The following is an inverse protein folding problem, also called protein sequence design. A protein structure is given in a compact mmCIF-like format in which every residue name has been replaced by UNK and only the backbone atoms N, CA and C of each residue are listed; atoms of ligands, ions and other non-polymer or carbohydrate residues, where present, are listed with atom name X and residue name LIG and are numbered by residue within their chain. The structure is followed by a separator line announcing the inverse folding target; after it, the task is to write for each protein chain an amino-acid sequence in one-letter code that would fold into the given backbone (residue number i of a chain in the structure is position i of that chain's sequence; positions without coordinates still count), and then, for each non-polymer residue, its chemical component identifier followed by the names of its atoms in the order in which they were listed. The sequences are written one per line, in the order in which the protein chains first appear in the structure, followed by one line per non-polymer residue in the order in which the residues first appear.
data_IF_501493237358
#
_entry.id   IF_501493237358
#
_cell.length_a   1.000
_cell.length_b   1.000
_cell.length_c   1.000
_cell.angle_alpha   90.00
_cell.angle_beta   90.00
_cell.angle_gamma   90.00
#
_symmetry.space_group_name_H-M   'P 1'
#
loop_
_entity.id
_entity.type
_entity.pdbx_description
1 polymer ?
#
# COMPACT_ATOMS: atom_id res chain seq x y z
N UNK A 1 -3.13 -9.63 9.30
CA UNK A 1 -3.38 -8.48 10.22
C UNK A 1 -2.70 -7.00 9.65
N UNK A 2 -3.37 -6.14 9.75
CA UNK A 2 -3.19 -4.82 9.40
C UNK A 2 -1.08 -4.55 9.85
N UNK A 3 -0.64 -5.24 10.81
CA UNK A 3 0.65 -4.94 11.46
C UNK A 3 1.84 -5.95 10.20
N UNK A 4 1.17 -6.97 9.60
CA UNK A 4 1.88 -7.78 8.78
C UNK A 4 1.43 -7.09 7.72
N UNK A 5 0.67 -6.43 7.38
CA UNK A 5 0.10 -5.56 5.68
C UNK A 5 1.60 -3.87 5.61
N UNK A 6 1.64 -3.57 7.17
CA UNK A 6 2.55 -2.56 7.10
C UNK A 6 3.91 -2.97 6.50
N UNK A 7 4.25 -3.85 7.59
CA UNK A 7 5.48 -4.46 7.58
C UNK A 7 6.04 -5.11 6.04
N UNK A 8 5.15 -5.32 5.11
CA UNK A 8 5.10 -5.48 3.91
C UNK A 8 4.98 -5.03 2.81
N UNK A 9 4.60 -3.84 2.67
CA UNK A 9 4.49 -2.51 1.89
C UNK A 9 5.78 -1.96 2.42
N UNK A 10 6.11 -1.51 3.89
CA UNK A 10 7.67 -0.83 4.04
C UNK A 10 8.75 -1.42 3.24
N UNK A 11 8.78 -3.05 3.72
CA UNK A 11 9.40 -3.52 3.09
C UNK A 11 9.36 -3.62 1.08
N UNK A 12 8.90 -4.19 0.59
CA UNK A 12 8.58 -3.52 -0.24
C UNK A 12 9.32 -2.39 -1.16
N UNK A 13 8.43 -1.28 -0.43
CA UNK A 13 9.29 0.09 -0.78
C UNK A 13 10.37 0.33 -0.32
N UNK A 14 11.31 -0.72 -0.07
CA UNK A 14 13.00 -0.49 0.73
C UNK A 14 12.85 0.27 1.91
N UNK A 15 11.99 0.58 2.73
CA UNK A 15 12.20 1.68 3.75
C UNK A 15 12.16 0.76 5.12
N UNK A 16 13.46 1.20 6.08
CA UNK A 16 13.87 1.12 7.27
C UNK A 16 12.46 1.75 7.47
N UNK A 17 12.51 0.62 8.94
CA UNK A 17 11.49 1.63 10.31
C UNK A 17 11.56 3.11 10.43
N UNK A 18 12.65 3.76 10.44
CA UNK A 18 13.19 4.72 10.56
C UNK A 18 12.94 5.48 9.39
N UNK A 19 13.10 5.33 8.40
CA UNK A 19 12.60 5.84 6.67
C UNK A 19 10.98 6.00 6.98
N UNK A 20 10.49 4.94 7.21
CA UNK A 20 8.91 5.14 7.35
C UNK A 20 8.22 5.94 8.54
N UNK A 21 9.20 5.56 9.28
CA UNK A 21 8.87 6.81 10.70
C UNK A 21 8.89 8.16 10.29
N UNK A 22 10.12 8.79 9.47
CA UNK A 22 10.23 9.90 8.86
C UNK A 22 9.69 10.69 7.83
N UNK A 23 8.83 9.70 6.73
CA UNK A 23 7.69 10.18 6.01
C UNK A 23 6.23 10.13 6.92
N UNK A 24 5.76 9.14 7.36
CA UNK A 24 5.16 9.90 8.12
C UNK A 24 4.89 10.40 9.35
N UNK A 25 6.40 11.71 9.80
CA UNK A 25 6.20 12.24 10.87
C UNK A 25 6.11 11.52 12.42
N UNK A 26 6.45 10.34 12.24
CA UNK A 26 6.52 9.95 13.50
C UNK A 26 7.68 9.17 13.75
N UNK A 27 7.53 8.51 15.31
CA UNK A 27 8.95 8.53 15.89
C UNK A 27 9.21 6.88 15.50
N UNK A 28 10.33 6.07 15.28
CA UNK A 28 10.44 4.67 14.88
C UNK A 28 10.15 3.86 15.64
N UNK A 29 9.92 3.88 16.96
CA UNK A 29 9.16 3.19 18.02
C UNK A 29 7.85 2.54 17.63
N UNK A 30 7.03 4.10 17.15
CA UNK A 30 5.49 4.37 17.00
C UNK A 30 5.58 2.80 15.66
N UNK A 31 6.11 2.69 14.86
CA UNK A 31 5.90 1.85 13.32
C UNK A 31 6.64 0.58 14.12
N UNK A 32 7.66 0.22 14.95
CA UNK A 32 7.72 -0.96 15.38
C UNK A 32 6.52 -1.38 16.22
N UNK A 33 5.68 -0.40 17.22
CA UNK A 33 4.77 -1.10 18.09
C UNK A 33 3.45 -1.45 17.16
N UNK A 34 3.17 -0.61 15.74
CA UNK A 34 2.57 -1.48 14.82
C UNK A 34 2.74 -2.55 13.84
N UNK A 35 4.17 -2.66 13.59
CA UNK A 35 4.69 -3.96 13.01
C UNK A 35 4.38 -4.92 13.94
N UNK A 36 4.35 -4.79 15.03
CA UNK A 36 5.07 -5.88 16.36
C UNK A 36 3.44 -6.03 16.75
N UNK A 37 2.40 -5.31 16.56
CA UNK A 37 0.91 -5.54 16.68
C UNK A 37 0.74 -4.98 18.35
N UNK A 38 1.53 -4.32 18.62
CA UNK A 38 1.87 -3.54 20.17
C UNK A 38 0.62 -2.71 20.62
N UNK A 39 0.37 -2.10 18.92
CA UNK A 39 -0.41 -1.02 18.85
C UNK A 39 -1.00 -0.45 17.71
N UNK A 40 -1.92 -0.02 17.27
CA UNK A 40 -2.98 0.02 16.00
C UNK A 40 -2.59 1.37 15.51
N UNK A 41 -2.08 2.23 14.24
CA UNK A 41 -2.07 3.02 13.67
C UNK A 41 -3.63 4.23 13.89
N UNK A 42 -3.95 5.13 14.37
CA UNK A 42 -5.08 5.82 13.94
C UNK A 42 -5.15 5.88 12.70
N UNK A 43 -6.63 6.53 12.38
CA UNK A 43 -7.46 6.36 11.04
C UNK A 43 -6.32 7.17 10.32
N UNK A 44 -5.90 8.14 10.94
CA UNK A 44 -4.76 10.01 10.42
C UNK A 44 -3.34 8.55 9.12
N UNK A 45 -2.92 7.98 10.36
CA UNK A 45 -1.50 7.32 9.69
C UNK A 45 -2.65 6.19 8.80
N UNK A 46 -3.17 5.41 8.97
CA UNK A 46 -3.85 4.51 7.63
C UNK A 46 -4.16 5.10 6.56
N UNK A 47 -4.79 6.33 6.61
CA UNK A 47 -4.52 7.08 5.01
C UNK A 47 -3.80 7.85 5.28
N UNK A 48 -2.48 8.61 5.40
CA UNK A 48 -1.29 8.67 4.72
C UNK A 48 -0.24 7.49 4.84
N UNK A 49 -0.53 6.31 4.92
CA UNK A 49 0.12 5.06 4.92
C UNK A 49 -0.80 4.75 3.33
N UNK A 50 -1.93 4.67 3.19
CA UNK A 50 -2.52 4.34 2.11
C UNK A 50 -1.75 5.08 0.96
N UNK A 51 -2.08 6.59 0.74
CA UNK A 51 -1.37 7.11 0.19
C UNK A 51 0.10 7.11 -0.24
N UNK A 52 0.57 6.78 0.67
CA UNK A 52 2.24 6.46 0.66
C UNK A 52 2.55 5.38 -0.29
N UNK A 53 1.98 4.27 0.37
CA UNK A 53 2.26 2.84 -0.57
C UNK A 53 1.59 2.90 -1.56
N UNK A 54 0.66 4.01 -2.18
CA UNK A 54 -0.43 3.84 -3.07
C UNK A 54 -1.31 2.27 -3.22
N UNK A 55 -1.42 2.25 -2.06
CA UNK A 55 -2.53 1.06 -1.71
C UNK A 55 -3.99 1.96 -1.33
N UNK A 56 -5.34 0.84 -1.08
CA UNK A 56 -6.23 0.99 -0.80
C UNK A 56 -6.68 1.16 0.84
N UNK A 57 -7.27 1.71 1.77
CA UNK A 57 -7.38 1.28 3.00
C UNK A 57 -7.62 -0.12 2.91
N UNK A 58 -8.74 -0.33 2.79
CA UNK A 58 -9.37 -1.89 2.68
C UNK A 58 -8.09 -2.68 2.35
N UNK A 59 -7.19 -2.70 1.46
CA UNK A 59 -5.87 -3.43 1.31
C UNK A 59 -4.82 -3.33 2.52
N UNK A 60 -5.09 -1.94 3.17
CA UNK A 60 -3.41 -2.22 4.26
C UNK A 60 -4.62 -2.33 5.44
N UNK A 61 -5.80 -2.63 6.05
CA UNK A 61 -6.76 -3.31 6.78
C UNK A 61 -7.17 -4.53 6.46
N UNK A 62 -6.41 -4.92 5.76
CA UNK A 62 -7.01 -6.61 5.27
C UNK A 62 -8.45 -7.22 5.21
N UNK A 63 -8.82 -6.20 4.75
CA UNK A 63 -10.45 -6.30 4.94
C UNK A 63 -10.61 -6.62 3.03
N UNK A 64 -9.40 -6.52 1.81
CA UNK A 64 -9.24 -6.83 0.77
C UNK A 64 -7.98 -7.50 0.18
N UNK A 65 -7.91 -8.17 -0.80
CA UNK A 65 -6.48 -8.92 -1.18
C UNK A 65 -6.74 -8.84 -2.54
N UNK A 66 -7.51 -7.58 -3.35
CA UNK A 66 -7.34 -6.96 -4.55
C UNK A 66 -6.62 -6.08 -4.54
N UNK A 67 -5.40 -6.56 -5.41
CA UNK A 67 -4.11 -5.52 -6.16
C UNK A 67 -4.61 -3.91 -6.68
N UNK A 68 -4.78 -3.19 -6.40
CA UNK A 68 -5.49 -1.58 -7.22
C UNK A 68 -4.28 -1.29 -7.88
N UNK A 69 -4.74 -0.94 -9.45
CA UNK A 69 -3.91 0.20 -9.70
C UNK A 69 -3.98 1.54 -9.82
N UNK A 70 -3.26 2.01 -9.48
CA UNK A 70 -3.85 3.68 -9.14
C UNK A 70 -3.52 4.42 -10.84
N UNK A 71 -4.69 4.77 -11.15
CA UNK A 71 -3.86 5.53 -12.49
C UNK A 71 -4.05 7.34 -12.59
N UNK A 72 -4.15 7.59 -11.43
CA UNK A 72 -4.30 9.41 -11.06
C UNK A 72 -3.00 9.78 -12.16
N UNK A 73 -3.42 10.40 -12.99
CA UNK A 73 -2.03 11.88 -13.60
C UNK A 73 -2.18 10.64 -15.39
N UNK A 74 -2.42 9.56 -15.52
CA UNK A 74 -2.72 8.92 -16.53
C UNK A 74 -3.32 9.32 -17.77
N UNK A 75 -3.27 9.79 -19.23
CA UNK A 75 -4.16 9.88 -20.14
C UNK A 75 -5.18 8.65 -20.35
N UNK A 76 -6.50 9.13 -20.88
CA UNK A 76 -7.33 8.10 -21.48
C UNK A 76 -6.42 7.35 -22.10
N UNK A 77 -5.59 7.61 -22.92
CA UNK A 77 -5.09 6.74 -24.06
C UNK A 77 -3.90 5.54 -23.37
N UNK A 78 -3.43 6.17 -22.35
CA UNK A 78 -2.40 5.31 -21.46
C UNK A 78 -3.24 4.39 -20.42
N UNK A 79 -4.53 4.93 -20.06
CA UNK A 79 -5.19 3.86 -19.37
C UNK A 79 -5.64 2.88 -20.23
N UNK A 80 -5.77 3.17 -21.45
CA UNK A 80 -6.27 1.92 -22.37
C UNK A 80 -5.25 1.06 -23.15
N UNK A 81 -4.30 1.18 -22.86
CA UNK A 81 -2.87 0.43 -22.48
C UNK A 81 -2.79 -0.46 -21.80
N UNK A 82 -2.71 0.12 -20.63
CA UNK A 82 -3.00 -0.64 -19.08
C UNK A 82 -4.41 -1.82 -19.27
N UNK A 83 -5.51 -1.18 -19.52
CA UNK A 83 -6.62 -2.45 -19.71
C UNK A 83 -6.64 -3.27 -20.57
N UNK A 84 -5.61 -2.93 -22.19
CA UNK A 84 -5.67 -4.32 -23.30
C UNK A 84 -4.98 -5.30 -22.62
N UNK A 85 -3.64 -4.55 -21.79
CA UNK A 85 -2.32 -5.35 -21.25
C UNK A 85 -3.05 -6.22 -20.44
N UNK A 86 -4.09 -5.66 -19.32
CA UNK A 86 -4.59 -6.25 -18.20
C UNK A 86 -5.28 -7.69 -19.16
N UNK A 87 -6.44 -7.40 -20.33
CA UNK A 87 -7.27 -8.35 -21.00
C UNK A 87 -6.69 -8.80 -22.05
N UNK A 88 -4.81 -8.83 -22.31
CA UNK A 88 -4.34 -9.91 -23.09
C UNK A 88 -3.88 -10.93 -21.89
N UNK A 89 -3.39 -10.55 -20.58
CA UNK A 89 -3.15 -11.76 -19.61
C UNK A 89 -3.94 -12.41 -19.45
N UNK A 90 -5.51 -11.99 -18.99
CA UNK A 90 -6.08 -12.76 -18.85
C UNK A 90 -7.03 -13.70 -20.28
N UNK A 91 -7.08 -13.43 -21.19
CA UNK A 91 -7.37 -13.94 -22.00
C UNK A 91 -6.47 -15.70 -22.37
N UNK A 92 -5.04 -15.20 -22.46
CA UNK A 92 -3.88 -16.30 -22.38
C UNK A 92 -3.96 -16.50 -21.40
N UNK A 93 -5.24 -17.11 -20.20
CA UNK A 93 -4.56 -18.16 -19.12
C UNK A 93 -5.62 -18.99 -18.70
N UNK A 94 -6.06 -18.92 -19.99
CA UNK A 94 -6.73 -20.16 -20.49
C UNK A 94 -5.71 -21.18 -21.49
#
# INVERSE_FOLDING_TARGET
MICDTIKQLRENAGYSQSVLAKKLNVTRSAVNAWEMGLSVPTTQYVVDMARLFRVSADYLLGLSTETTLVLDGLSEQEKNILYSLVDYFNQNRE
#
